data_IF_750438590776
#
_entry.id   IF_750438590776
#
_cell.length_a   1.000
_cell.length_b   1.000
_cell.length_c   1.000
_cell.angle_alpha   90.00
_cell.angle_beta   90.00
_cell.angle_gamma   90.00
#
_symmetry.space_group_name_H-M   'P 1'
#
loop_
_entity.id
_entity.type
_entity.pdbx_description
1 polymer ?
#
# COMPACT_ATOMS: atom_id res chain seq x y z
N UNK A 1 25.25 4.04 -13.23
CA UNK A 1 24.96 4.65 -14.49
C UNK A 1 24.34 5.95 -13.55
N UNK A 2 24.08 5.84 -12.29
CA UNK A 2 23.23 6.97 -12.03
C UNK A 2 23.99 8.08 -11.41
N UNK A 3 25.01 7.65 -10.65
CA UNK A 3 26.22 8.23 -9.99
C UNK A 3 26.95 9.02 -10.47
N UNK A 4 26.99 9.25 -12.17
CA UNK A 4 27.95 10.11 -12.74
C UNK A 4 27.18 11.40 -13.26
N UNK A 5 25.51 11.15 -13.43
CA UNK A 5 24.80 12.68 -13.29
C UNK A 5 24.53 13.17 -12.52
N UNK A 6 24.35 12.32 -11.09
CA UNK A 6 23.65 13.74 -10.51
C UNK A 6 24.34 15.04 -9.77
N UNK A 7 25.61 14.98 -10.24
CA UNK A 7 25.90 15.81 -9.44
C UNK A 7 25.91 17.18 -10.45
N UNK A 8 25.49 16.82 -11.90
CA UNK A 8 25.58 18.12 -12.98
C UNK A 8 24.09 18.47 -12.59
N UNK A 9 23.07 18.81 -12.09
CA UNK A 9 22.12 18.96 -11.14
C UNK A 9 22.16 19.90 -10.40
N UNK A 10 21.56 21.35 -11.11
CA UNK A 10 21.14 22.22 -9.54
C UNK A 10 20.43 22.13 -8.83
N UNK A 11 19.28 21.42 -8.83
CA UNK A 11 18.56 20.75 -7.55
C UNK A 11 18.51 19.28 -7.61
N UNK A 12 18.06 18.76 -6.87
CA UNK A 12 17.27 17.14 -6.74
C UNK A 12 16.39 17.34 -5.76
N UNK A 13 15.09 16.73 -6.17
CA UNK A 13 13.86 16.57 -5.45
C UNK A 13 13.74 14.97 -5.15
N UNK A 14 13.08 14.62 -3.95
CA UNK A 14 12.92 13.73 -3.59
C UNK A 14 11.25 13.37 -2.63
N UNK A 15 10.91 12.32 -2.93
CA UNK A 15 9.57 12.28 -3.04
C UNK A 15 9.19 11.99 -1.23
N UNK A 16 10.19 11.84 -0.83
CA UNK A 16 9.93 12.02 0.43
C UNK A 16 11.21 12.00 1.64
N UNK A 17 11.01 12.68 2.93
CA UNK A 17 12.58 12.71 3.92
C UNK A 17 12.85 11.77 4.04
N UNK A 18 12.40 10.47 4.03
CA UNK A 18 13.51 8.82 4.27
C UNK A 18 14.53 9.21 2.85
N UNK A 19 13.29 9.57 1.66
CA UNK A 19 14.53 9.43 0.74
C UNK A 19 15.44 10.39 0.68
N UNK A 20 15.31 11.13 0.82
CA UNK A 20 16.17 12.76 1.17
C UNK A 20 17.10 12.40 1.60
N UNK A 21 17.38 11.57 2.92
CA UNK A 21 18.03 11.40 3.69
C UNK A 21 19.14 10.19 3.47
N UNK A 22 18.71 9.27 2.48
CA UNK A 22 19.13 8.20 1.72
C UNK A 22 20.34 8.81 0.78
N UNK A 23 19.66 9.27 -0.04
CA UNK A 23 20.32 10.57 -1.01
C UNK A 23 21.92 10.95 -0.18
N UNK A 24 21.03 11.77 0.81
CA UNK A 24 22.28 12.96 1.64
C UNK A 24 23.09 11.96 1.99
N UNK A 25 22.44 10.77 2.68
CA UNK A 25 23.90 9.76 3.20
C UNK A 25 24.77 9.55 2.21
N UNK A 26 24.06 8.79 0.97
CA UNK A 26 25.11 8.32 0.29
C UNK A 26 25.87 9.38 -0.85
N UNK A 27 25.79 10.70 -0.63
CA UNK A 27 26.10 11.78 -1.28
C UNK A 27 26.00 13.35 -0.20
N UNK A 28 26.57 13.51 0.58
CA UNK A 28 26.90 14.20 1.31
C UNK A 28 26.85 15.64 0.79
N UNK A 29 27.80 16.03 -0.48
CA UNK A 29 28.41 17.08 -0.82
C UNK A 29 26.42 17.29 -1.51
N UNK A 30 25.73 16.83 -1.80
CA UNK A 30 24.12 17.33 -2.46
C UNK A 30 23.46 17.85 -1.53
N UNK A 31 23.73 18.15 0.05
CA UNK A 31 22.75 18.34 1.03
C UNK A 31 22.26 19.91 0.56
N UNK A 32 22.90 20.62 0.38
CA UNK A 32 22.21 21.74 0.37
C UNK A 32 21.26 22.00 -0.95
N UNK A 33 21.51 21.21 -2.29
CA UNK A 33 20.98 21.14 -3.58
C UNK A 33 19.39 19.85 -3.50
N UNK A 34 19.38 19.50 -2.36
CA UNK A 34 18.49 18.20 -1.77
C UNK A 34 17.39 18.66 -1.04
N UNK A 35 16.00 18.69 -1.82
CA UNK A 35 14.72 19.17 -1.24
C UNK A 35 13.69 17.96 -1.23
N UNK A 36 12.90 17.98 -0.48
CA UNK A 36 11.50 17.28 -0.52
C UNK A 36 10.47 18.07 -1.45
N UNK A 37 10.01 16.80 -2.21
CA UNK A 37 8.93 17.21 -3.23
C UNK A 37 7.89 16.30 -3.74
N UNK A 38 6.73 16.27 -2.36
CA UNK A 38 5.88 14.97 -2.15
C UNK A 38 5.29 15.04 -3.65
N UNK A 39 4.93 13.82 -3.76
CA UNK A 39 3.79 13.47 -4.94
C UNK A 39 2.63 13.91 -4.55
N UNK A 40 1.89 14.53 -5.73
CA UNK A 40 0.89 15.42 -5.29
C UNK A 40 -0.15 14.45 -6.35
N UNK A 41 -1.33 14.18 -5.34
CA UNK A 41 -3.05 13.69 -6.54
C UNK A 41 -3.52 14.35 -6.13
N UNK A 42 -4.68 14.60 -7.21
CA UNK A 42 -6.01 15.26 -7.22
C UNK A 42 -7.04 13.82 -6.01
N UNK A 43 -7.39 14.37 -4.77
CA UNK A 43 -7.98 14.09 -3.80
C UNK A 43 -9.58 14.20 -4.40
N UNK A 44 -10.09 15.01 -4.40
CA UNK A 44 -11.20 15.02 -5.41
C UNK A 44 -11.77 14.71 -6.26
N UNK A 45 -10.47 13.88 -7.30
CA UNK A 45 -10.45 13.76 -8.79
C UNK A 45 -11.00 11.70 -7.93
N UNK A 46 -10.10 11.02 -6.96
CA UNK A 46 -9.95 10.18 -6.49
C UNK A 46 -11.31 9.90 -5.82
N UNK A 47 -11.70 10.39 -5.07
CA UNK A 47 -13.19 10.10 -4.40
C UNK A 47 -14.08 10.22 -5.79
N UNK A 48 -14.36 11.10 -6.02
CA UNK A 48 -15.12 11.00 -7.49
C UNK A 48 -14.78 9.80 -8.24
N UNK A 49 -13.87 9.34 -8.53
CA UNK A 49 -13.56 8.05 -9.22
C UNK A 49 -14.30 6.78 -8.64
N UNK A 50 -13.81 7.01 -7.38
CA UNK A 50 -14.64 5.87 -6.74
C UNK A 50 -15.81 5.71 -6.58
N UNK A 51 -16.74 6.27 -6.62
CA UNK A 51 -18.09 6.30 -6.99
C UNK A 51 -18.14 5.38 -8.30
N UNK A 52 -18.11 5.47 -9.16
CA UNK A 52 -17.79 4.79 -10.42
C UNK A 52 -18.26 3.26 -10.52
N UNK A 53 -19.55 2.89 -10.69
CA UNK A 53 -19.87 1.29 -10.72
C UNK A 53 -19.20 0.28 -10.46
N UNK A 54 -18.46 -0.50 -9.90
CA UNK A 54 -18.03 -1.72 -9.98
C UNK A 54 -18.51 -3.19 -9.85
N UNK A 55 -18.46 -3.22 -11.82
CA UNK A 55 -18.88 -4.52 -12.26
C UNK A 55 -17.96 -5.37 -12.95
N UNK A 56 -16.94 -5.73 -11.90
CA UNK A 56 -15.85 -6.57 -12.13
C UNK A 56 -16.38 -8.31 -11.37
N UNK A 57 -16.65 -9.02 -12.06
CA UNK A 57 -17.45 -10.24 -11.79
C UNK A 57 -16.24 -10.97 -11.05
N UNK A 58 -14.60 -10.45 -10.96
CA UNK A 58 -13.79 -11.20 -10.26
C UNK A 58 -13.89 -11.05 -8.50
N UNK A 59 -13.98 -9.84 -8.73
CA UNK A 59 -14.32 -8.70 -7.56
C UNK A 59 -15.57 -9.34 -6.37
N UNK A 60 -15.04 -10.81 -5.79
CA UNK A 60 -16.21 -10.95 -5.61
C UNK A 60 -16.01 -11.46 -3.75
N UNK A 61 -17.24 -12.13 -3.14
CA UNK A 61 -16.37 -12.35 -1.56
C UNK A 61 -16.77 -11.56 -0.63
N UNK A 62 -17.14 -12.20 1.03
CA UNK A 62 -17.50 -11.27 1.88
C UNK A 62 -16.33 -10.23 2.47
N UNK A 63 -15.55 -10.98 3.06
CA UNK A 63 -14.39 -10.07 3.42
C UNK A 63 -13.37 -9.72 2.31
N UNK A 64 -13.12 -8.70 1.73
CA UNK A 64 -12.22 -8.38 0.43
C UNK A 64 -10.85 -7.43 1.14
N UNK A 65 -9.75 -8.25 1.03
CA UNK A 65 -8.76 -7.33 1.34
C UNK A 65 -7.83 -6.83 -0.26
N UNK A 66 -7.28 -6.00 -0.04
CA UNK A 66 -6.97 -5.00 -1.08
C UNK A 66 -5.42 -4.78 -1.25
N UNK A 67 -4.94 -4.85 -2.73
CA UNK A 67 -3.41 -4.05 -2.60
C UNK A 67 -3.81 -3.64 -3.74
N UNK A 68 -3.10 -2.55 -4.51
CA UNK A 68 -2.78 -1.64 -5.78
C UNK A 68 -1.34 -1.89 -5.73
N UNK A 69 -0.65 -2.03 -6.91
CA UNK A 69 0.71 -1.56 -7.04
C UNK A 69 1.40 -2.26 -8.29
N UNK A 70 2.66 -2.25 -8.76
CA UNK A 70 3.25 -2.76 -9.36
C UNK A 70 3.69 -4.36 -8.74
N UNK A 71 3.62 -5.62 -10.02
CA UNK A 71 4.10 -6.54 -9.29
C UNK A 71 5.61 -6.46 -9.32
N UNK A 72 6.38 -6.25 -8.45
CA UNK A 72 7.53 -5.99 -7.97
C UNK A 72 7.87 -6.98 -6.88
N UNK A 73 9.41 -6.93 -6.89
CA UNK A 73 9.99 -7.38 -5.24
C UNK A 73 9.87 -6.93 -4.34
N UNK A 74 9.48 -4.94 -4.54
CA UNK A 74 9.58 -3.61 -3.98
C UNK A 74 8.32 -4.14 -2.94
N UNK A 75 7.52 -4.55 -3.78
CA UNK A 75 6.03 -4.63 -3.31
C UNK A 75 5.62 -5.81 -2.62
N UNK A 76 6.62 -6.64 -2.14
CA UNK A 76 6.70 -7.77 -1.47
C UNK A 76 5.23 -8.97 -1.91
N UNK A 77 5.01 -8.88 -2.51
CA UNK A 77 3.59 -9.72 -3.30
C UNK A 77 3.77 -11.21 -3.23
N UNK A 78 5.15 -11.42 -3.14
CA UNK A 78 5.95 -12.66 -2.67
C UNK A 78 5.28 -13.19 -0.88
N UNK A 79 5.76 -12.17 -0.19
CA UNK A 79 4.93 -12.24 1.55
C UNK A 79 3.71 -12.02 1.85
N UNK A 80 2.96 -11.49 0.62
CA UNK A 80 1.51 -11.63 0.70
C UNK A 80 0.86 -12.99 0.29
N UNK A 81 1.21 -13.76 -1.01
CA UNK A 81 1.12 -15.12 -0.79
C UNK A 81 1.32 -15.93 -0.23
N UNK A 82 2.37 -15.96 0.97
CA UNK A 82 2.73 -16.92 2.09
C UNK A 82 1.75 -15.86 3.49
N UNK A 83 1.20 -15.20 3.51
CA UNK A 83 0.17 -14.53 4.67
C UNK A 83 -1.17 -14.92 4.10
N UNK A 84 -1.60 -14.77 3.00
CA UNK A 84 -2.66 -15.48 2.73
C UNK A 84 -2.56 -17.13 2.75
N UNK A 85 -1.53 -17.58 2.98
CA UNK A 85 -1.78 -18.88 3.03
C UNK A 85 -1.83 -19.20 4.58
N UNK A 86 -1.08 -18.69 5.38
CA UNK A 86 -1.10 -18.43 6.86
C UNK A 86 -2.59 -18.51 7.27
N UNK A 87 -3.14 -17.31 6.72
CA UNK A 87 -5.00 -16.95 7.23
C UNK A 87 -5.63 -18.14 6.79
N UNK A 88 -5.35 -18.44 5.71
CA UNK A 88 -6.12 -20.14 4.96
C UNK A 88 -6.04 -21.13 6.20
N UNK A 89 -4.53 -20.95 6.53
CA UNK A 89 -4.81 -22.25 7.31
C UNK A 89 -4.96 -22.10 8.73
N UNK A 90 -5.17 -20.80 9.25
CA UNK A 90 -6.06 -20.31 10.19
C UNK A 90 -7.51 -20.58 10.38
N UNK A 91 -8.16 -20.75 8.73
CA UNK A 91 -9.32 -20.75 8.73
C UNK A 91 -10.54 -19.52 8.77
N UNK A 92 -9.56 -18.07 7.97
CA UNK A 92 -10.09 -17.26 8.15
C UNK A 92 -10.72 -17.36 6.21
N UNK A 93 -12.07 -16.97 6.27
CA UNK A 93 -12.72 -17.22 4.85
C UNK A 93 -12.65 -15.33 4.35
N UNK A 94 -11.47 -15.14 3.31
CA UNK A 94 -11.22 -14.07 2.31
C UNK A 94 -11.17 -14.26 0.91
N UNK A 95 -10.59 -12.85 0.52
CA UNK A 95 -10.35 -12.97 -0.74
C UNK A 95 -9.26 -11.58 -0.37
N UNK A 96 -8.17 -11.99 -1.18
CA UNK A 96 -7.04 -11.11 -1.10
C UNK A 96 -6.60 -10.66 -2.77
N UNK A 97 -7.57 -9.45 -3.03
CA UNK A 97 -7.44 -8.96 -4.22
C UNK A 97 -5.81 -7.97 -4.61
N UNK A 98 -5.37 -8.47 -5.76
CA UNK A 98 -4.25 -7.46 -5.89
C UNK A 98 -4.02 -6.99 -7.66
N UNK A 99 -4.50 -5.82 -7.66
CA UNK A 99 -4.53 -4.98 -8.63
C UNK A 99 -3.35 -4.23 -9.23
N UNK A 100 -2.88 -4.67 -10.46
CA UNK A 100 -1.41 -4.08 -11.16
C UNK A 100 -1.04 -5.31 -12.06
N UNK A 101 0.27 -4.74 -13.12
CA UNK A 101 0.77 -5.28 -13.35
C UNK A 101 2.25 -5.51 -13.42
N UNK A 102 3.28 -6.44 -13.74
CA UNK A 102 5.17 -5.78 -13.37
C UNK A 102 5.51 -7.62 -13.70
N UNK A 103 6.60 -7.11 -13.89
CA UNK A 103 7.56 -8.76 -13.96
C UNK A 103 7.55 -9.68 -13.36
N UNK A 104 6.96 -9.67 -12.04
CA UNK A 104 7.13 -10.94 -10.89
C UNK A 104 5.83 -11.16 -11.34
N UNK A 105 5.01 -11.07 -12.19
CA UNK A 105 3.29 -11.39 -11.80
C UNK A 105 3.16 -13.10 -12.31
N UNK A 106 3.86 -13.33 -13.33
CA UNK A 106 3.84 -14.83 -13.37
C UNK A 106 4.48 -15.76 -12.61
N UNK A 107 5.33 -15.40 -11.65
CA UNK A 107 6.25 -15.94 -10.84
C UNK A 107 5.24 -16.13 -9.65
N UNK A 108 4.59 -14.82 -9.36
CA UNK A 108 3.69 -14.60 -8.20
C UNK A 108 2.25 -15.51 -8.20
N UNK A 109 2.04 -15.99 -9.56
CA UNK A 109 0.87 -16.69 -9.53
C UNK A 109 1.11 -18.41 -9.87
N UNK A 110 2.18 -18.72 -9.79
CA UNK A 110 3.05 -19.92 -9.61
C UNK A 110 3.09 -19.97 -8.16
N UNK A 111 3.76 -19.05 -7.67
CA UNK A 111 3.54 -19.38 -6.24
C UNK A 111 2.53 -19.29 -5.01
N UNK A 112 0.92 -19.08 -6.07
CA UNK A 112 0.06 -19.19 -5.00
C UNK A 112 -0.67 -20.59 -5.60
N UNK A 113 -0.18 -21.03 -6.51
CA UNK A 113 -0.36 -22.01 -6.79
C UNK A 113 0.28 -23.50 -5.76
N UNK A 114 1.58 -23.03 -5.71
CA UNK A 114 2.68 -23.85 -4.92
C UNK A 114 1.97 -23.98 -3.40
N UNK A 115 1.11 -22.65 -3.20
CA UNK A 115 0.95 -22.18 -1.77
C UNK A 115 -0.66 -22.79 -1.59
N UNK A 116 -1.44 -23.31 -2.36
CA UNK A 116 -2.50 -23.48 -2.43
C UNK A 116 -3.87 -22.66 -2.48
N UNK A 117 -3.31 -21.66 -2.73
CA UNK A 117 -4.36 -19.90 -2.16
C UNK A 117 -4.62 -18.99 -3.60
N UNK A 118 -4.78 -19.79 -4.67
CA UNK A 118 -5.05 -19.29 -5.72
C UNK A 118 -6.53 -18.92 -5.69
N UNK A 119 -7.38 -19.46 -5.08
CA UNK A 119 -8.80 -18.70 -4.74
C UNK A 119 -8.69 -18.14 -3.88
N UNK A 120 -7.29 -18.04 -2.82
CA UNK A 120 -7.58 -16.92 -1.68
C UNK A 120 -7.04 -15.53 -2.26
N UNK A 121 -5.87 -15.49 -3.15
CA UNK A 121 -5.30 -14.37 -3.42
C UNK A 121 -5.36 -14.29 -5.14
N UNK A 122 -5.94 -13.39 -5.52
CA UNK A 122 -6.66 -13.06 -6.93
C UNK A 122 -6.18 -11.84 -7.60
N UNK A 123 -4.81 -11.88 -8.76
CA UNK A 123 -4.53 -10.62 -9.02
C UNK A 123 -5.22 -10.45 -10.61
N UNK A 124 -6.29 -9.49 -10.28
CA UNK A 124 -7.08 -8.93 -11.12
C UNK A 124 -6.13 -8.52 -12.57
N UNK A 125 -5.09 -7.68 -12.58
CA UNK A 125 -3.88 -6.92 -13.68
C UNK A 125 -4.15 -5.43 -13.62
N UNK A 126 -4.42 -5.21 -14.35
CA UNK A 126 -4.09 -3.46 -14.88
C UNK A 126 -6.14 -3.31 -14.43
N UNK A 127 -6.24 -2.13 -13.54
CA UNK A 127 -7.58 -1.38 -13.94
C UNK A 127 -7.65 -0.14 -14.15
N UNK A 128 -7.97 0.86 -15.20
CA UNK A 128 -7.88 1.38 -15.23
C UNK A 128 -8.37 2.69 -14.24
N UNK A 129 -8.88 2.22 -13.02
CA UNK A 129 -9.67 2.95 -12.37
C UNK A 129 -9.68 1.99 -11.05
N UNK A 130 -8.54 2.51 -10.09
CA UNK A 130 -8.65 0.97 -8.83
C UNK A 130 -9.76 1.84 -7.93
N UNK A 131 -10.14 3.07 -7.71
CA UNK A 131 -10.89 3.71 -6.39
C UNK A 131 -12.01 3.03 -6.04
N UNK A 132 -12.87 2.65 -7.22
CA UNK A 132 -13.76 1.66 -6.78
C UNK A 132 -13.72 0.66 -5.76
N UNK A 133 -12.49 -0.17 -6.00
CA UNK A 133 -12.09 -1.49 -5.80
C UNK A 133 -11.49 -1.09 -4.42
N UNK A 134 -10.87 0.25 -3.92
CA UNK A 134 -9.89 0.72 -2.82
C UNK A 134 -11.25 0.57 -1.92
N UNK A 135 -12.43 2.19 -2.19
CA UNK A 135 -13.24 2.28 -1.56
C UNK A 135 -14.48 1.06 -1.31
N UNK A 136 -14.73 0.00 -2.08
CA UNK A 136 -15.29 -1.35 -1.15
C UNK A 136 -14.44 -2.84 -0.65
N UNK A 137 -12.93 -2.37 -0.70
CA UNK A 137 -12.62 -3.46 0.42
C UNK A 137 -12.56 -3.36 1.51
N UNK A 138 -12.43 -4.10 2.44
CA UNK A 138 -12.85 -4.44 3.80
C UNK A 138 -11.35 -3.58 4.39
N UNK A 139 -10.21 -3.93 4.04
CA UNK A 139 -9.20 -3.76 4.70
C UNK A 139 -8.21 -3.64 3.19
N UNK A 140 -7.45 -2.10 3.56
CA UNK A 140 -5.82 -2.28 2.62
C UNK A 140 -4.74 -2.70 2.84
N UNK A 141 -3.90 -3.11 2.31
CA UNK A 141 -3.04 -4.56 2.86
C UNK A 141 -1.69 -3.71 1.69
N UNK A 142 -0.28 -3.35 2.60
CA UNK A 142 0.82 -2.89 1.75
C UNK A 142 1.82 -3.36 2.52
N UNK A 143 2.33 -4.73 2.34
CA UNK A 143 3.43 -5.71 2.67
C UNK A 143 4.82 -5.37 1.83
N UNK A 144 4.53 -3.80 1.61
CA UNK A 144 5.93 -3.84 0.52
C UNK A 144 7.33 -3.67 1.54
N UNK A 145 8.19 -4.28 0.53
CA UNK A 145 9.91 -4.03 0.93
C UNK A 145 10.44 -2.38 0.93
N UNK A 146 10.09 -2.16 0.26
CA UNK A 146 10.91 -0.64 0.09
C UNK A 146 9.42 0.36 -0.89
N UNK A 147 8.91 1.79 -0.05
CA UNK A 147 8.89 2.71 -1.26
C UNK A 147 9.17 3.99 -1.02
N UNK A 148 8.85 4.63 -2.01
CA UNK A 148 9.22 6.07 -1.99
C UNK A 148 8.45 7.09 -1.03
N UNK A 149 7.59 7.28 -1.37
CA UNK A 149 6.21 7.75 -1.25
C UNK A 149 4.60 7.34 -1.80
N UNK A 150 4.16 6.51 -1.09
CA UNK A 150 3.42 5.59 -1.62
C UNK A 150 1.92 6.01 -1.96
N UNK A 151 1.87 6.46 -3.17
CA UNK A 151 0.39 7.34 -3.56
C UNK A 151 -0.86 6.52 -3.10
N UNK A 152 -0.92 4.89 -3.54
CA UNK A 152 -1.99 4.50 -2.99
C UNK A 152 -2.38 4.61 -1.81
N UNK A 153 -1.11 4.99 -0.66
CA UNK A 153 -2.25 4.86 0.64
C UNK A 153 -2.36 6.33 0.62
N UNK A 154 -2.42 7.25 0.09
CA UNK A 154 -2.64 8.02 0.24
C UNK A 154 -3.95 8.04 -0.41
N UNK A 155 -4.71 7.68 -1.97
CA UNK A 155 -5.58 7.09 -2.13
C UNK A 155 -6.60 6.60 -1.30
N UNK A 156 -6.01 5.20 -0.70
CA UNK A 156 -6.71 4.72 0.50
C UNK A 156 -6.86 5.36 1.77
N UNK A 157 -5.93 6.20 2.36
CA UNK A 157 -6.45 7.12 3.25
C UNK A 157 -7.47 7.95 2.94
N UNK A 158 -7.78 8.83 1.78
CA UNK A 158 -8.72 9.79 1.12
C UNK A 158 -10.09 8.94 1.14
N UNK A 159 -9.69 7.82 0.67
CA UNK A 159 -11.10 6.78 1.06
C UNK A 159 -11.36 6.28 2.06
N UNK A 160 -10.92 6.95 3.80
CA UNK A 160 -11.33 6.52 4.98
C UNK A 160 -10.71 4.74 4.95
N UNK A 161 -10.08 4.51 4.16
CA UNK A 161 -10.01 2.60 4.36
C UNK A 161 -8.66 2.66 5.58
N UNK A 162 -9.18 1.32 6.14
CA UNK A 162 -8.56 1.45 7.13
C UNK A 162 -7.46 0.38 6.70
N UNK A 163 -5.79 0.85 6.73
CA UNK A 163 -4.78 0.48 6.33
C UNK A 163 -4.00 -0.40 7.35
N UNK A 164 -3.37 -1.68 6.69
CA UNK A 164 -1.87 -2.18 7.15
C UNK A 164 -1.12 -2.63 6.42
N UNK A 165 -0.33 -1.74 6.82
CA UNK A 165 1.13 -1.73 5.61
C UNK A 165 2.41 -2.11 6.47
N UNK A 166 3.62 -2.73 5.92
CA UNK A 166 4.51 -2.70 6.38
C UNK A 166 5.54 -1.59 7.01
N UNK A 167 6.06 -2.00 8.32
CA UNK A 167 6.48 -0.84 9.37
C UNK A 167 7.95 -0.20 8.62
N UNK A 168 7.99 0.35 7.50
CA UNK A 168 9.27 1.25 7.00
C UNK A 168 9.34 2.88 7.03
N UNK A 169 10.23 3.10 6.62
CA UNK A 169 10.14 5.00 6.51
C UNK A 169 9.17 5.60 6.56
N UNK A 170 8.75 5.24 4.93
CA UNK A 170 8.52 5.57 4.41
C UNK A 170 6.90 5.92 4.07
N UNK A 171 6.43 4.82 5.03
CA UNK A 171 4.87 4.80 5.16
C UNK A 171 4.55 5.19 6.80
N UNK A 172 5.83 5.18 7.95
CA UNK A 172 5.81 6.47 9.42
C UNK A 172 5.45 7.48 8.75
N UNK A 173 5.97 8.22 7.43
CA UNK A 173 5.48 9.04 7.26
C UNK A 173 3.95 9.87 6.89
N UNK A 174 3.06 8.39 6.63
CA UNK A 174 1.92 8.66 6.27
C UNK A 174 0.80 7.76 7.40
N UNK A 175 1.27 7.25 8.10
CA UNK A 175 0.99 6.41 9.12
C UNK A 175 1.16 6.26 10.19
N UNK A 176 0.21 6.57 11.24
CA UNK A 176 0.30 7.05 12.59
C UNK A 176 0.04 5.47 13.01
N UNK A 177 0.44 4.45 14.02
CA UNK A 177 -0.09 3.52 14.35
C UNK A 177 -0.80 3.39 15.20
N UNK A 178 -2.41 2.66 15.04
CA UNK A 178 -3.34 2.81 15.64
C UNK A 178 -4.39 4.13 15.81
N UNK A 179 -3.63 5.32 15.34
CA UNK A 179 -4.63 5.92 14.97
C UNK A 179 -5.25 7.14 13.49
N UNK A 180 -4.48 6.12 12.66
CA UNK A 180 -4.80 6.57 10.88
C UNK A 180 -4.17 5.43 10.18
N UNK A 181 -4.23 4.55 10.90
CA UNK A 181 -3.62 2.82 10.23
C UNK A 181 -3.05 2.18 10.85
N UNK A 182 -2.59 0.70 10.81
CA UNK A 182 -1.20 -0.04 11.21
C UNK A 182 -0.71 0.23 10.78
N UNK A 183 0.87 -0.21 11.57
CA UNK A 183 2.34 -0.75 11.40
C UNK A 183 2.07 -1.95 11.28
N UNK A 184 3.29 -2.72 10.65
CA UNK A 184 3.18 -4.21 11.50
C UNK A 184 4.92 -4.59 10.51
N UNK A 185 5.85 -5.24 11.45
CA UNK A 185 6.65 -5.95 10.63
C UNK A 185 6.80 -6.72 9.64
N UNK A 186 7.24 -6.57 8.50
CA UNK A 186 7.36 -7.18 7.53
C UNK A 186 7.75 -8.90 7.69
N UNK A 187 7.05 -9.42 8.44
CA UNK A 187 6.96 -10.82 8.86
C UNK A 187 5.54 -11.59 9.10
N UNK A 188 5.86 -12.65 8.04
CA UNK A 188 4.47 -13.68 7.67
C UNK A 188 3.56 -13.65 9.41
N UNK A 189 4.11 -13.70 10.46
CA UNK A 189 3.09 -14.58 11.36
C UNK A 189 2.78 -13.23 11.52
N UNK A 190 3.40 -12.28 11.96
CA UNK A 190 3.13 -10.76 12.81
C UNK A 190 2.17 -10.08 11.82
N UNK A 191 2.69 -10.01 10.42
CA UNK A 191 1.06 -9.75 9.35
C UNK A 191 0.07 -9.96 9.46
N UNK A 192 -0.15 -11.54 9.41
CA UNK A 192 -1.04 -12.43 9.64
C UNK A 192 -1.86 -12.02 11.08
N UNK A 193 -1.19 -12.22 12.51
CA UNK A 193 -1.80 -11.66 13.60
C UNK A 193 -2.39 -10.34 13.55
N UNK A 194 -1.67 -9.31 12.80
CA UNK A 194 -2.23 -8.23 13.12
C UNK A 194 -3.32 -8.05 12.02
N UNK A 195 -3.62 -8.58 10.52
CA UNK A 195 -5.34 -8.70 10.20
C UNK A 195 -6.40 -9.39 11.28
N UNK A 196 -5.84 -10.38 11.44
CA UNK A 196 -7.15 -11.02 12.47
C UNK A 196 -6.88 -10.21 13.60
N UNK A 197 -6.28 -9.47 14.51
CA UNK A 197 -6.41 -8.73 15.71
C UNK A 197 -7.21 -7.43 15.07
N UNK A 198 -6.83 -6.57 13.84
CA UNK A 198 -7.42 -5.67 13.26
C UNK A 198 -9.16 -5.70 12.87
N UNK A 199 -9.28 -6.90 12.38
CA UNK A 199 -10.77 -7.69 12.21
C UNK A 199 -11.40 -7.94 13.59
N UNK A 200 -11.00 -8.46 14.33
CA UNK A 200 -11.56 -8.29 15.61
C UNK A 200 -12.08 -7.34 16.17
N UNK A 201 -11.17 -6.25 16.20
CA UNK A 201 -11.39 -4.87 16.90
C UNK A 201 -12.22 -3.99 15.98
N UNK A 202 -13.72 -3.54 15.96
CA UNK A 202 -14.80 -3.39 15.49
C UNK A 202 -14.69 -1.51 15.55
N UNK A 203 -14.10 -1.65 16.99
CA UNK A 203 -14.02 -0.57 17.53
C UNK A 203 -12.76 0.61 17.32
N UNK A 204 -11.97 0.05 17.06
CA UNK A 204 -10.51 0.61 16.45
C UNK A 204 -10.54 1.07 15.39
N UNK A 205 -11.48 0.18 14.24
CA UNK A 205 -11.32 0.38 12.59
C UNK A 205 -12.26 1.49 12.91
N UNK A 206 -12.92 1.77 13.63
CA UNK A 206 -14.06 3.06 13.51
C UNK A 206 -13.36 3.63 13.76
N UNK A 207 -12.87 4.01 15.17
CA UNK A 207 -11.79 5.18 15.25
C UNK A 207 -10.77 5.53 14.29
N UNK A 208 -10.05 4.67 13.93
CA UNK A 208 -9.24 5.21 12.55
C UNK A 208 -10.46 5.57 11.53
N UNK A 209 -11.28 5.17 11.17
CA UNK A 209 -12.17 5.79 10.00
C UNK A 209 -12.56 7.46 10.55
N UNK A 210 -12.99 7.27 11.60
CA UNK A 210 -12.93 8.39 12.18
C UNK A 210 -12.01 9.63 11.91
N UNK A 211 -10.85 9.07 12.66
CA UNK A 211 -9.68 10.07 12.35
C UNK A 211 -9.46 10.14 10.61
N UNK A 212 -9.36 9.48 10.11
CA UNK A 212 -9.64 9.91 8.43
C UNK A 212 -10.22 11.03 7.91
N UNK A 213 -11.43 10.74 8.94
CA UNK A 213 -12.07 11.70 8.06
C UNK A 213 -12.05 13.12 8.77
N UNK A 214 -12.00 12.73 10.59
CA UNK A 214 -11.23 14.34 10.71
C UNK A 214 -10.28 15.13 10.34
N UNK A 215 -9.29 14.14 9.69
CA UNK A 215 -7.49 14.81 9.60
C UNK A 215 -7.78 14.20 7.74
N UNK A 216 -8.39 15.20 6.94
CA UNK A 216 -8.30 14.84 5.50
C UNK A 216 -7.01 15.45 4.98
N UNK A 217 -6.34 14.74 3.92
CA UNK A 217 -4.88 15.03 3.63
C UNK A 217 -5.32 16.70 2.25
N UNK A 218 -4.18 16.61 2.79
CA UNK A 218 -4.08 18.31 2.52
C UNK A 218 -2.70 18.79 1.89
N UNK A 219 -2.58 18.85 0.20
CA UNK A 219 -1.39 19.14 0.08
C UNK A 219 -1.42 20.60 -0.74
N UNK A 220 -2.21 21.19 0.42
CA UNK A 220 -2.32 22.90 -0.40
C UNK A 220 -1.41 23.98 0.73
N UNK A 221 -0.24 22.85 1.59
CA UNK A 221 0.58 23.71 2.36
C UNK A 221 1.39 23.35 1.77
N UNK A 222 1.91 22.91 0.92
CA UNK A 222 3.72 22.89 0.23
C UNK A 222 4.04 23.50 -0.84
#
# INVERSE_FOLDING_TARGET
>A
RTRDFIPEYDKIYCVSEPVRKQVIARFPELADRTEVLLNFIDIKQVQRRSEEPLSDPQYTGELKFLTVGRASEEKGYDIAVQITAELKKRGLCFKWFIIGDGRDLNKLRTMAKEYQVEQEIIFLGMRENPAPYVKSCDLYLQPSRHEGYPITIVEARSLQKVIIASDIPSMREQIRDGENGYLCPLDVMQFADKIQKVLADQEGRDAVRKKLREEPIDFSAG
#
